data_IF_009428536155
#
_entry.id   IF_009428536155
#
_cell.length_a   1.000
_cell.length_b   1.000
_cell.length_c   1.000
_cell.angle_alpha   90.00
_cell.angle_beta   90.00
_cell.angle_gamma   90.00
#
_symmetry.space_group_name_H-M   'P 1'
#
loop_
_entity.id
_entity.type
_entity.pdbx_description
1 polymer ?
#
# COMPACT_ATOMS: atom_id res chain seq x y z
N UNK A 1 -0.96 8.56 11.72
CA UNK A 1 -0.64 7.86 11.06
C UNK A 1 1.14 7.56 12.13
N UNK A 2 1.23 7.27 13.64
CA UNK A 2 1.92 7.08 14.27
C UNK A 2 2.84 5.58 14.30
N UNK A 3 1.40 4.77 13.94
CA UNK A 3 1.82 2.85 14.13
C UNK A 3 2.24 2.56 12.89
N UNK A 4 1.10 2.94 11.73
CA UNK A 4 1.23 2.49 10.46
C UNK A 4 2.77 2.40 10.02
N UNK A 5 2.90 4.09 9.87
CA UNK A 5 4.05 4.21 8.81
C UNK A 5 5.74 3.98 9.16
N UNK A 6 6.12 3.64 10.76
CA UNK A 6 7.07 2.91 11.28
C UNK A 6 7.21 1.41 10.62
N UNK A 7 5.99 0.41 10.49
CA UNK A 7 5.59 -1.03 10.20
C UNK A 7 6.27 -0.72 8.31
N UNK A 8 5.71 0.35 7.91
CA UNK A 8 5.70 -0.09 6.48
C UNK A 8 7.56 0.28 6.20
N UNK A 9 7.83 1.36 7.19
CA UNK A 9 8.99 1.71 6.66
C UNK A 9 10.66 0.82 6.94
N UNK A 10 10.20 -0.43 7.83
CA UNK A 10 10.94 -1.73 8.07
C UNK A 10 10.38 -2.79 7.31
N UNK A 11 9.33 -2.84 6.26
CA UNK A 11 8.64 -4.05 5.74
C UNK A 11 9.89 -4.41 4.49
N UNK A 12 10.50 -5.80 4.93
CA UNK A 12 11.33 -6.03 4.09
C UNK A 12 10.26 -6.57 2.28
N UNK A 13 11.22 -6.27 1.58
CA UNK A 13 10.05 -6.59 0.08
C UNK A 13 10.19 -5.37 -0.52
N UNK A 14 9.53 -4.26 -0.53
CA UNK A 14 9.20 -3.28 -1.63
C UNK A 14 10.63 -2.17 -1.82
N UNK A 15 10.96 -2.53 -2.92
CA UNK A 15 11.70 -1.61 -3.46
C UNK A 15 11.54 0.27 -3.16
N UNK A 16 10.67 0.84 -3.26
CA UNK A 16 10.01 1.51 -3.35
C UNK A 16 8.78 2.07 -2.29
N UNK A 17 8.57 2.70 -1.93
CA UNK A 17 7.32 3.06 -1.33
C UNK A 17 6.34 4.21 -1.13
N UNK A 18 5.52 4.91 -1.11
CA UNK A 18 4.83 6.49 -1.31
C UNK A 18 3.44 6.07 -0.75
N UNK A 19 2.98 7.21 0.07
CA UNK A 19 1.51 7.82 0.37
C UNK A 19 1.26 9.28 0.18
N UNK A 20 -0.34 9.55 0.50
CA UNK A 20 -0.87 10.31 0.25
C UNK A 20 -2.07 10.05 1.46
N UNK A 21 -2.37 11.31 1.98
CA UNK A 21 -4.04 11.29 2.86
C UNK A 21 -4.61 12.86 2.17
N UNK A 22 -3.77 13.13 0.87
CA UNK A 22 -4.65 14.55 0.53
C UNK A 22 -4.85 13.29 -1.02
N UNK A 23 -5.66 12.97 -0.82
CA UNK A 23 -6.74 12.78 -2.12
C UNK A 23 -7.59 12.88 -2.43
N UNK A 24 -7.55 13.54 -3.94
CA UNK A 24 -8.40 14.31 -4.44
C UNK A 24 -9.10 13.33 -5.60
N UNK A 25 -10.75 13.84 -5.61
CA UNK A 25 -11.39 13.61 -6.91
C UNK A 25 -11.15 14.53 -7.87
N UNK A 26 -10.73 14.74 -9.50
CA UNK A 26 -11.32 15.66 -10.70
C UNK A 26 -13.08 15.91 -10.28
N UNK A 27 -13.93 14.47 -10.12
CA UNK A 27 -14.90 15.03 -9.75
C UNK A 27 -15.86 14.53 -8.56
N UNK A 28 -16.97 15.22 -7.73
CA UNK A 28 -17.22 14.86 -6.75
C UNK A 28 -16.57 14.52 -5.55
N UNK A 29 -16.94 13.79 -4.26
CA UNK A 29 -15.58 13.62 -2.68
C UNK A 29 -14.80 12.52 -3.54
N UNK A 30 -13.83 12.18 -3.11
CA UNK A 30 -13.29 11.04 -3.10
C UNK A 30 -13.43 10.24 -1.91
N UNK A 31 -13.27 8.73 -2.85
CA UNK A 31 -14.12 7.82 -1.92
C UNK A 31 -13.13 6.82 -0.91
N UNK A 32 -12.58 7.61 -0.76
CA UNK A 32 -10.73 7.32 -0.19
C UNK A 32 -10.12 8.58 0.65
N UNK A 33 -9.58 8.62 1.88
CA UNK A 33 -8.64 9.73 2.30
C UNK A 33 -7.32 9.00 2.19
N UNK A 34 -6.85 8.25 1.92
CA UNK A 34 -5.50 7.42 1.69
C UNK A 34 -4.88 7.14 0.79
N UNK A 35 -4.14 6.89 -0.08
CA UNK A 35 -3.57 6.45 -1.16
C UNK A 35 -2.05 5.55 -0.35
N UNK A 36 -1.93 4.16 -0.88
CA UNK A 36 0.03 3.76 -0.72
C UNK A 36 -0.24 3.18 -1.60
N UNK A 37 0.97 3.55 -2.38
CA UNK A 37 1.72 2.49 -3.33
C UNK A 37 2.89 1.72 -3.36
N UNK A 38 3.37 0.70 -2.96
CA UNK A 38 4.64 -0.07 -3.84
C UNK A 38 5.11 -0.78 -4.32
N UNK A 39 6.19 -0.85 -5.20
CA UNK A 39 7.08 -1.17 -6.28
C UNK A 39 7.16 -2.56 -5.50
N UNK A 40 7.63 -4.02 -5.91
CA UNK A 40 8.15 -5.13 -5.51
C UNK A 40 8.61 -5.20 -7.10
N UNK A 41 9.64 -6.38 -6.65
CA UNK A 41 10.74 -6.24 -7.57
C UNK A 41 9.92 -7.47 -9.09
N UNK A 42 8.86 -8.09 -8.63
CA UNK A 42 8.26 -9.18 -9.28
C UNK A 42 7.11 -9.62 -8.22
N UNK A 43 5.62 -10.19 -8.97
CA UNK A 43 4.91 -10.90 -7.95
C UNK A 43 4.96 -11.99 -6.87
N UNK A 44 5.69 -12.59 -7.06
CA UNK A 44 6.82 -13.69 -5.94
C UNK A 44 7.10 -13.07 -4.71
N UNK A 45 8.02 -11.70 -5.48
CA UNK A 45 8.57 -10.79 -4.18
C UNK A 45 7.41 -10.23 -3.28
N UNK A 46 6.91 -9.53 -4.13
CA UNK A 46 5.12 -9.16 -3.04
C UNK A 46 4.64 -10.13 -2.71
N UNK A 47 4.59 -11.20 -3.32
CA UNK A 47 3.63 -12.39 -2.48
C UNK A 47 4.44 -12.99 -1.47
N UNK A 48 5.82 -13.08 -1.46
CA UNK A 48 6.75 -13.18 0.40
C UNK A 48 6.61 -12.28 1.10
N UNK A 49 6.57 -10.77 0.36
CA UNK A 49 6.58 -10.15 1.43
C UNK A 49 5.13 -9.88 2.00
N UNK A 50 4.05 -9.97 1.27
CA UNK A 50 2.64 -9.91 1.93
C UNK A 50 2.38 -11.53 3.29
N UNK A 51 3.36 -12.48 3.06
CA UNK A 51 3.01 -13.27 3.67
C UNK A 51 3.84 -13.33 4.77
N UNK A 52 4.99 -12.69 4.53
CA UNK A 52 5.96 -12.53 5.90
C UNK A 52 5.06 -12.03 7.27
N UNK A 53 5.91 -12.32 8.44
CA UNK A 53 5.12 -11.99 9.60
C UNK A 53 5.42 -10.81 10.10
N UNK A 54 6.12 -9.82 8.81
CA UNK A 54 6.09 -8.50 9.04
C UNK A 54 4.67 -7.99 8.29
N UNK A 55 4.56 -8.29 6.86
CA UNK A 55 3.43 -8.09 5.80
C UNK A 55 2.05 -8.39 6.55
N UNK A 56 2.18 -9.66 7.67
CA UNK A 56 1.14 -9.68 8.28
C UNK A 56 0.72 -8.60 9.32
N UNK A 57 1.48 -8.01 9.51
CA UNK A 57 1.40 -7.14 11.15
C UNK A 57 1.00 -5.50 10.28
N UNK A 58 1.92 -5.34 9.06
CA UNK A 58 1.37 -4.34 8.38
C UNK A 58 -0.31 -4.40 8.08
N UNK A 59 -1.00 -5.68 7.47
CA UNK A 59 -2.06 -5.72 7.18
C UNK A 59 -2.88 -5.73 8.19
N UNK A 60 -2.14 -6.25 9.32
CA UNK A 60 -3.41 -6.25 10.90
C UNK A 60 -3.72 -5.11 11.44
N UNK A 61 -2.46 -4.24 10.99
CA UNK A 61 -2.64 -2.57 11.54
C UNK A 61 -3.38 -1.71 10.40
N UNK A 62 -4.24 -2.13 9.48
CA UNK A 62 -4.74 -1.23 8.67
C UNK A 62 -6.28 -1.34 9.10
N UNK A 63 -7.01 -1.79 9.66
CA UNK A 63 -8.33 -1.87 10.76
C UNK A 63 -8.22 -0.83 11.39
N UNK A 64 -7.07 -0.38 12.04
CA UNK A 64 -6.95 0.59 13.02
C UNK A 64 -7.43 1.93 12.57
N UNK A 65 -7.24 2.33 10.88
CA UNK A 65 -7.44 3.30 10.88
C UNK A 65 -8.44 3.42 9.42
N UNK A 66 -8.49 2.17 8.69
CA UNK A 66 -9.15 2.11 7.23
C UNK A 66 -11.09 1.17 7.88
N UNK A 67 -11.45 2.14 8.53
CA UNK A 67 -13.19 1.98 9.11
C UNK A 67 -14.08 1.65 8.37
N UNK A 68 -13.79 2.39 6.97
CA UNK A 68 -14.35 1.96 5.95
C UNK A 68 -14.09 1.27 4.63
N UNK A 69 -13.07 0.19 5.01
CA UNK A 69 -12.46 -0.86 4.36
C UNK A 69 -11.76 -0.34 3.94
N UNK A 70 -10.90 -0.84 3.19
CA UNK A 70 -9.42 -1.02 1.60
C UNK A 70 -9.88 -1.96 0.67
N UNK A 71 -8.94 -1.47 -0.30
CA UNK A 71 -9.29 -1.73 -1.49
C UNK A 71 -7.63 -2.49 -1.70
N UNK A 72 -7.22 -3.42 -2.17
CA UNK A 72 -6.30 -3.77 -2.24
C UNK A 72 -6.00 -4.37 -3.91
N UNK A 73 -5.08 -3.68 -5.08
CA UNK A 73 -4.74 -3.47 -5.92
C UNK A 73 -3.56 -3.89 -6.24
N UNK A 74 -3.44 -4.75 -7.09
CA UNK A 74 -1.95 -5.13 -7.59
C UNK A 74 -2.44 -5.78 -9.16
N UNK A 75 -1.07 -5.30 -9.57
CA UNK A 75 -0.89 -5.06 -10.91
C UNK A 75 0.77 -5.50 -12.02
N UNK A 76 0.94 -6.07 -12.70
CA UNK A 76 1.65 -5.62 -13.09
C UNK A 76 2.13 -4.17 -14.22
N UNK A 77 2.86 -3.29 -13.86
CA UNK A 77 3.18 -1.80 -14.31
C UNK A 77 4.02 -2.26 -15.32
N UNK A 78 3.53 -1.36 -16.36
CA UNK A 78 3.90 -1.14 -17.89
C UNK A 78 4.10 0.55 -18.16
N UNK A 79 5.59 0.27 -19.00
CA UNK A 79 6.31 1.44 -19.26
C UNK A 79 5.18 2.01 -20.33
N UNK A 80 5.11 3.25 -20.47
CA UNK A 80 4.44 3.68 -21.61
C UNK A 80 5.35 4.33 -22.37
N UNK A 81 6.35 4.09 -22.44
CA UNK A 81 7.01 4.06 -23.99
C UNK A 81 7.16 3.07 -25.13
N UNK A 82 6.11 2.70 -25.08
CA UNK A 82 6.18 1.65 -25.93
C UNK A 82 5.31 1.63 -27.16
#
# INVERSE_FOLDING_TARGET
>A
MNHHLPLVKNWPGPLAWRYSFDVAATEGEAPYFAVFEADFADAAAMAAAQASSHGQRVAADVVNYATGGLVVIYYPVQDGTG
#
